data_IF_126983390869
#
_entry.id   IF_126983390869
#
_cell.length_a   1.000
_cell.length_b   1.000
_cell.length_c   1.000
_cell.angle_alpha   90.00
_cell.angle_beta   90.00
_cell.angle_gamma   90.00
#
_symmetry.space_group_name_H-M   'P 1'
#
loop_
_entity.id
_entity.type
_entity.pdbx_description
1 polymer ?
#
# COMPACT_ATOMS: atom_id res chain seq x y z
N UNK A 1 1.38 33.44 -42.61
CA UNK A 1 0.74 31.92 -42.23
C UNK A 1 1.30 31.13 -42.04
N UNK A 2 1.41 30.71 -40.89
CA UNK A 2 2.73 29.49 -39.90
C UNK A 2 1.81 29.33 -38.97
N UNK A 3 1.02 28.33 -38.56
CA UNK A 3 0.25 27.86 -37.34
C UNK A 3 1.17 26.33 -36.85
N UNK A 4 2.29 26.79 -36.19
CA UNK A 4 2.35 25.07 -35.56
C UNK A 4 1.58 24.64 -34.98
N UNK A 5 1.19 23.77 -35.62
CA UNK A 5 0.77 22.75 -34.96
C UNK A 5 1.10 21.46 -34.11
N UNK A 6 0.94 21.94 -32.62
CA UNK A 6 1.76 21.07 -31.53
C UNK A 6 0.75 19.84 -31.57
N UNK A 7 0.92 19.05 -31.71
CA UNK A 7 -0.22 17.68 -31.39
C UNK A 7 -0.30 17.73 -30.38
N UNK A 8 -1.84 18.25 -29.43
CA UNK A 8 -2.56 17.52 -28.55
C UNK A 8 -2.40 16.37 -28.09
N UNK A 9 -1.30 15.98 -27.07
CA UNK A 9 -1.84 14.84 -26.67
C UNK A 9 -2.21 14.80 -25.42
N UNK A 10 -3.73 14.67 -25.92
CA UNK A 10 -4.33 13.91 -24.86
C UNK A 10 -3.78 12.62 -23.86
N UNK A 11 -3.20 13.29 -22.83
CA UNK A 11 -3.01 12.46 -21.31
C UNK A 11 -4.34 11.86 -20.85
N UNK A 12 -4.91 10.37 -21.18
CA UNK A 12 -5.57 9.85 -20.60
C UNK A 12 -6.16 10.53 -19.38
N UNK A 13 -7.34 11.22 -19.18
CA UNK A 13 -7.62 11.45 -17.96
C UNK A 13 -8.78 10.18 -17.02
N UNK A 14 -8.27 9.40 -17.06
CA UNK A 14 -9.06 7.86 -16.81
C UNK A 14 -8.65 8.08 -15.22
N UNK A 15 -9.68 8.56 -14.80
CA UNK A 15 -9.76 8.65 -13.29
C UNK A 15 -9.80 6.90 -12.75
N UNK A 16 -8.91 6.38 -12.33
CA UNK A 16 -8.77 5.08 -12.02
C UNK A 16 -8.95 5.10 -10.56
N UNK A 17 -10.13 4.63 -10.27
CA UNK A 17 -11.14 4.68 -8.93
C UNK A 17 -10.81 3.23 -8.74
N UNK A 18 -10.81 2.61 -7.58
CA UNK A 18 -10.58 1.86 -7.15
C UNK A 18 -12.20 0.75 -6.91
N UNK A 19 -12.83 -0.19 -7.37
CA UNK A 19 -14.00 -0.75 -7.17
C UNK A 19 -14.52 -1.05 -5.73
N UNK A 20 -15.53 -1.06 -4.97
CA UNK A 20 -15.97 -1.16 -3.97
C UNK A 20 -15.35 -2.40 -3.45
N UNK A 21 -15.40 -3.32 -3.62
CA UNK A 21 -14.14 -4.74 -3.15
C UNK A 21 -12.84 -4.68 -2.93
N UNK A 22 -12.24 -3.44 -4.33
CA UNK A 22 -10.75 -3.18 -3.87
C UNK A 22 -10.73 -2.25 -2.76
N UNK A 23 -11.94 -1.38 -3.02
CA UNK A 23 -11.46 -0.13 -1.95
C UNK A 23 -12.24 -0.45 -0.37
N UNK A 24 -12.58 -2.12 -0.38
CA UNK A 24 -12.41 -2.01 1.09
C UNK A 24 -11.58 -2.68 1.75
N UNK A 25 -10.76 -3.51 0.74
CA UNK A 25 -9.58 -4.08 1.24
C UNK A 25 -8.59 -3.39 1.19
N UNK A 26 -8.25 -2.26 0.40
CA UNK A 26 -7.52 -1.26 0.39
C UNK A 26 -7.73 -0.38 2.08
N UNK A 27 -8.99 -0.38 2.43
CA UNK A 27 -9.34 0.28 3.62
C UNK A 27 -8.88 -0.17 4.77
N UNK A 28 -8.86 -1.74 4.85
CA UNK A 28 -8.13 -2.82 5.79
C UNK A 28 -6.75 -2.49 5.70
N UNK A 29 -6.04 -2.80 5.08
CA UNK A 29 -5.10 -2.70 4.64
C UNK A 29 -4.01 -1.06 5.56
N UNK A 30 -5.11 -0.12 5.32
CA UNK A 30 -5.08 1.05 5.57
C UNK A 30 -5.09 1.62 7.29
N UNK A 31 -5.90 0.22 7.79
CA UNK A 31 -6.26 0.44 8.97
C UNK A 31 -5.27 -0.34 9.81
N UNK A 32 -4.40 -1.41 9.28
CA UNK A 32 -3.40 -1.90 9.74
C UNK A 32 -2.01 -1.26 9.50
N UNK A 33 -1.42 -0.29 8.63
CA UNK A 33 -1.17 0.45 9.14
C UNK A 33 -0.74 1.62 9.89
N UNK A 34 -2.29 1.81 10.05
CA UNK A 34 -1.88 2.33 11.47
C UNK A 34 -1.65 1.88 13.26
N UNK A 35 -1.51 0.28 12.97
CA UNK A 35 -0.90 -0.14 13.67
C UNK A 35 0.44 -0.93 13.92
N UNK A 36 0.76 -1.20 12.49
CA UNK A 36 2.15 -1.44 12.23
C UNK A 36 2.53 -0.70 11.17
N UNK A 37 3.09 0.45 11.60
CA UNK A 37 4.35 1.53 11.05
C UNK A 37 4.99 0.98 9.88
N UNK A 38 5.41 0.04 9.91
CA UNK A 38 6.30 -1.13 8.65
C UNK A 38 5.59 -0.67 7.35
N UNK A 39 3.95 -1.16 7.72
CA UNK A 39 3.08 -1.49 6.76
C UNK A 39 3.10 0.09 5.88
N UNK A 40 3.01 1.24 6.82
CA UNK A 40 2.50 2.58 6.41
C UNK A 40 3.74 3.21 5.62
N UNK A 41 5.18 2.90 5.92
CA UNK A 41 6.72 3.05 5.44
C UNK A 41 6.75 2.90 4.43
N UNK A 42 6.44 1.40 4.29
CA UNK A 42 6.67 0.53 3.09
C UNK A 42 5.63 1.36 1.67
N UNK A 43 4.50 1.60 1.88
CA UNK A 43 3.58 2.19 1.08
C UNK A 43 3.61 3.65 0.75
N UNK A 44 4.36 4.25 1.53
CA UNK A 44 4.76 5.31 1.85
C UNK A 44 5.71 5.66 0.88
N UNK A 45 7.33 4.86 1.26
CA UNK A 45 8.17 4.49 0.12
C UNK A 45 8.19 4.54 -1.24
N UNK A 46 6.95 3.67 -1.35
CA UNK A 46 7.19 3.57 -3.11
C UNK A 46 5.86 4.19 -3.40
N UNK A 47 5.08 4.94 -3.00
CA UNK A 47 4.65 5.89 -4.05
C UNK A 47 5.29 7.07 -3.93
N UNK A 48 6.32 7.79 -2.51
CA UNK A 48 6.77 8.57 -2.90
C UNK A 48 8.07 8.65 -4.11
N UNK A 49 8.68 7.83 -4.05
CA UNK A 49 9.81 7.43 -4.86
C UNK A 49 9.01 7.09 -6.29
N UNK A 50 7.67 6.87 -6.27
CA UNK A 50 6.52 6.80 -8.04
C UNK A 50 7.04 5.29 -8.26
N UNK A 51 7.76 4.50 -7.61
CA UNK A 51 7.98 2.89 -7.16
C UNK A 51 6.89 1.83 -7.73
N UNK A 52 5.96 2.41 -8.50
CA UNK A 52 4.62 1.77 -8.95
C UNK A 52 4.70 0.23 -8.74
N UNK A 53 5.88 -0.08 -8.88
CA UNK A 53 6.19 -1.67 -9.34
C UNK A 53 6.34 -2.36 -8.23
N UNK A 54 6.92 -1.86 -6.96
CA UNK A 54 6.77 -1.97 -5.96
C UNK A 54 6.20 -1.95 -5.24
N UNK A 55 5.32 -1.16 -5.33
CA UNK A 55 3.81 -0.91 -4.79
C UNK A 55 2.90 -1.50 -4.88
N UNK A 56 2.84 -2.09 -6.31
CA UNK A 56 2.04 -3.51 -6.62
C UNK A 56 2.06 -4.71 -6.05
N UNK A 57 3.79 -4.87 -5.97
CA UNK A 57 4.03 -5.98 -5.09
C UNK A 57 3.78 -6.16 -4.10
N UNK A 58 4.22 -5.22 -3.35
CA UNK A 58 3.77 -5.26 -2.05
C UNK A 58 2.07 -5.03 -1.33
N UNK A 59 1.24 -3.96 -1.80
CA UNK A 59 0.18 -4.19 -1.56
C UNK A 59 -0.96 -5.43 -1.83
N UNK A 60 0.12 -6.41 -2.93
CA UNK A 60 -0.77 -7.36 -3.33
C UNK A 60 -0.67 -8.69 -2.53
N UNK A 61 0.89 -8.46 -1.98
CA UNK A 61 1.41 -9.53 -1.10
C UNK A 61 0.36 -9.22 0.05
N UNK A 62 0.45 -7.80 0.65
CA UNK A 62 -0.32 -7.33 1.81
C UNK A 62 -1.97 -8.16 1.94
N UNK A 63 -2.61 -7.89 0.49
CA UNK A 63 -4.39 -8.60 0.21
C UNK A 63 -4.31 -9.84 0.78
N UNK A 64 -3.36 -10.88 0.35
CA UNK A 64 -3.65 -12.14 1.15
C UNK A 64 -3.71 -12.48 2.83
N UNK A 65 -2.92 -11.68 3.42
CA UNK A 65 -3.42 -11.29 5.19
C UNK A 65 -5.07 -10.67 5.25
N UNK A 66 -5.49 -9.38 4.77
CA UNK A 66 -6.16 -8.81 5.10
C UNK A 66 -7.60 -9.21 4.23
N UNK A 67 -7.74 -9.84 3.10
CA UNK A 67 -8.47 -9.49 2.10
C UNK A 67 -9.01 -11.05 1.49
N UNK A 68 -10.16 -11.19 1.38
CA UNK A 68 -10.55 -12.43 0.44
C UNK A 68 -10.12 -12.52 -1.02
N UNK A 69 -10.17 -14.18 -1.41
CA UNK A 69 -9.73 -14.18 -2.61
C UNK A 69 -10.52 -12.86 -3.77
N UNK A 70 -11.75 -12.99 -3.72
CA UNK A 70 -12.29 -11.92 -5.02
C UNK A 70 -11.71 -10.68 -4.89
N UNK A 71 -11.61 -9.91 -3.74
CA UNK A 71 -11.23 -8.70 -3.40
C UNK A 71 -9.57 -8.56 -3.82
N UNK A 72 -8.94 -9.47 -3.28
CA UNK A 72 -7.55 -9.70 -3.87
C UNK A 72 -7.27 -9.43 -5.11
N UNK A 73 -8.44 -10.24 -6.47
CA UNK A 73 -8.40 -10.34 -7.59
C UNK A 73 -8.69 -8.99 -8.23
N UNK A 74 -9.69 -8.17 -7.46
CA UNK A 74 -10.09 -6.81 -8.13
C UNK A 74 -8.92 -5.63 -7.57
N UNK A 75 -8.12 -5.68 -6.12
CA UNK A 75 -6.72 -4.84 -5.87
C UNK A 75 -5.72 -5.66 -7.44
N UNK A 76 -5.51 -6.66 -7.78
CA UNK A 76 -5.12 -6.73 -8.75
C UNK A 76 -5.23 -6.30 -10.05
N UNK A 77 -6.48 -6.28 -10.44
CA UNK A 77 -7.12 -5.86 -11.55
C UNK A 77 -7.07 -3.82 -11.51
N UNK A 78 -7.04 -3.77 -10.61
CA UNK A 78 -6.73 -1.95 -10.36
C UNK A 78 -5.12 -1.47 -10.55
N UNK A 79 -4.23 -2.37 -10.15
CA UNK A 79 -2.84 -2.01 -10.78
C UNK A 79 -2.61 -2.86 -11.86
N UNK A 80 -3.42 -3.41 -12.56
CA UNK A 80 -3.39 -3.51 -14.37
C UNK A 80 -3.48 -2.43 -14.51
N UNK A 81 -4.79 -1.51 -14.05
CA UNK A 81 -4.72 0.12 -14.84
C UNK A 81 -3.31 0.71 -15.22
N UNK A 82 -2.62 0.75 -14.16
CA UNK A 82 -0.68 1.33 -14.02
C UNK A 82 -0.22 0.21 -14.78
N UNK A 83 -0.32 -0.85 -15.45
CA UNK A 83 0.92 -1.71 -16.26
C UNK A 83 1.59 -0.99 -17.13
N UNK A 84 1.17 0.13 -17.90
CA UNK A 84 2.57 1.17 -18.51
C UNK A 84 3.32 1.75 -17.66
N UNK A 85 2.75 2.22 -16.59
CA UNK A 85 3.65 2.89 -15.37
C UNK A 85 4.64 1.94 -15.37
N UNK A 86 4.30 0.77 -15.00
CA UNK A 86 5.59 -0.51 -14.47
C UNK A 86 6.60 -0.56 -15.93
N UNK A 87 5.68 -0.66 -16.92
CA UNK A 87 6.62 -1.12 -18.02
C UNK A 87 7.42 0.57 -18.23
N UNK A 88 7.21 1.77 -17.73
CA UNK A 88 8.50 3.35 -17.71
C UNK A 88 9.34 2.77 -16.95
N UNK A 89 8.96 2.27 -15.95
CA UNK A 89 9.79 2.15 -14.67
C UNK A 89 10.77 0.67 -14.85
N UNK A 90 10.60 0.03 -15.45
CA UNK A 90 11.04 -1.22 -15.59
C UNK A 90 11.97 -0.96 -16.85
N UNK A 91 12.08 -0.12 -18.06
CA UNK A 91 12.67 0.78 -18.85
C UNK A 91 13.84 1.21 -18.25
N UNK A 92 13.10 2.30 -17.82
CA UNK A 92 14.23 3.30 -16.50
C UNK A 92 15.25 2.41 -15.91
N UNK A 93 14.84 0.85 -14.96
CA UNK A 93 15.72 0.71 -14.41
C UNK A 93 16.66 -0.75 -15.55
N UNK A 94 16.45 -1.21 -16.90
CA UNK A 94 16.77 -1.70 -17.80
C UNK A 94 18.14 -0.41 -18.26
N UNK A 95 17.94 0.58 -18.22
CA UNK A 95 19.04 1.58 -18.67
C UNK A 95 19.90 2.00 -17.67
N UNK A 96 19.94 1.20 -16.29
CA UNK A 96 20.59 1.89 -15.40
C UNK A 96 22.31 1.84 -15.66
N UNK A 97 23.17 2.50 -15.40
CA UNK A 97 24.46 2.32 -15.39
C UNK A 97 24.92 0.63 -14.17
N UNK A 98 26.17 0.80 -14.62
CA UNK A 98 26.88 -0.39 -13.39
C UNK A 98 26.70 0.61 -11.87
N UNK A 99 27.21 1.44 -12.22
CA UNK A 99 27.53 2.42 -10.86
C UNK A 99 26.30 3.03 -10.41
N UNK A 100 25.27 3.44 -11.32
CA UNK A 100 23.93 3.32 -10.50
C UNK A 100 23.21 2.33 -9.70
N UNK A 101 23.24 0.95 -10.58
CA UNK A 101 23.25 -0.49 -9.77
C UNK A 101 23.84 -0.18 -8.35
N UNK A 102 24.78 0.25 -8.65
CA UNK A 102 25.68 -0.29 -7.36
C UNK A 102 25.31 0.62 -6.39
N UNK A 103 25.09 2.12 -6.54
CA UNK A 103 24.17 3.23 -5.73
C UNK A 103 23.63 2.24 -5.17
N UNK A 104 22.41 2.06 -5.56
CA UNK A 104 21.14 1.47 -5.11
C UNK A 104 21.04 0.41 -4.77
N UNK A 105 21.83 -0.91 -4.63
CA UNK A 105 22.16 -1.75 -4.05
C UNK A 105 23.03 -1.56 -2.76
N UNK A 106 23.68 -0.17 -2.63
CA UNK A 106 24.33 0.21 -1.57
C UNK A 106 23.03 0.95 -0.35
N UNK A 107 22.23 1.70 -1.00
CA UNK A 107 21.17 2.64 -0.73
C UNK A 107 20.04 1.04 0.11
N UNK A 108 19.68 0.66 -0.63
CA UNK A 108 19.16 -0.72 -0.19
C UNK A 108 19.42 -1.60 0.95
N UNK A 109 21.08 -1.67 1.14
CA UNK A 109 21.82 -2.34 2.13
C UNK A 109 21.63 -1.59 3.39
N UNK A 110 21.68 -0.02 3.38
CA UNK A 110 21.87 1.07 4.35
C UNK A 110 20.27 1.30 5.00
N UNK A 111 19.38 0.43 4.52
CA UNK A 111 17.82 1.20 3.96
C UNK A 111 18.00 2.67 4.14
N UNK A 112 18.44 3.33 3.49
CA UNK A 112 18.59 4.58 2.89
C UNK A 112 17.59 5.21 1.92
N UNK A 113 16.60 5.28 2.14
CA UNK A 113 14.70 5.57 2.01
C UNK A 113 15.00 6.52 1.26
N UNK A 114 15.52 7.52 1.67
CA UNK A 114 15.13 9.28 1.65
C UNK A 114 16.30 9.32 -0.12
N UNK A 115 17.85 8.66 -0.09
CA UNK A 115 18.54 8.43 -0.95
C UNK A 115 17.98 7.81 -2.22
N UNK A 116 17.51 6.75 -2.11
CA UNK A 116 16.34 5.69 -2.97
C UNK A 116 15.77 6.41 -3.91
N UNK A 117 14.88 6.86 -2.87
CA UNK A 117 13.22 8.00 -2.94
C UNK A 117 14.19 9.20 -4.55
N UNK A 118 15.34 9.94 -4.04
CA UNK A 118 15.98 10.65 -4.15
C UNK A 118 16.36 10.75 -5.83
N UNK A 119 16.79 9.28 -5.72
CA UNK A 119 17.68 8.69 -6.86
C UNK A 119 16.49 8.44 -7.95
N UNK A 120 14.86 7.49 -7.92
CA UNK A 120 14.33 7.47 -8.55
C UNK A 120 13.62 9.06 -8.91
N UNK A 121 13.52 9.41 -8.29
CA UNK A 121 12.54 10.69 -8.74
C UNK A 121 13.17 11.42 -9.97
N UNK A 122 14.59 11.72 -9.42
CA UNK A 122 15.51 12.22 -10.24
C UNK A 122 15.73 11.52 -12.10
N UNK A 123 15.19 10.35 -11.53
CA UNK A 123 15.32 9.30 -12.77
C UNK A 123 14.65 9.40 -13.65
N UNK A 124 13.31 10.07 -12.84
CA UNK A 124 11.69 10.20 -13.36
C UNK A 124 11.99 11.34 -13.94
N UNK A 125 12.72 12.43 -13.69
CA UNK A 125 12.51 13.78 -14.47
C UNK A 125 13.15 13.58 -15.36
N UNK A 126 13.85 12.72 -16.03
CA UNK A 126 14.84 12.61 -17.11
C UNK A 126 13.97 12.64 -18.05
N UNK A 127 12.83 11.74 -17.87
CA UNK A 127 11.87 11.34 -18.53
C UNK A 127 11.82 12.11 -20.07
N UNK A 128 10.78 11.42 -21.23
CA UNK A 128 9.74 12.98 -22.16
C UNK A 128 8.94 13.15 -20.77
N UNK A 129 8.38 14.30 -21.22
CA UNK A 129 7.16 14.46 -20.50
C UNK A 129 5.74 14.00 -20.60
N UNK A 130 5.62 13.03 -21.38
CA UNK A 130 4.57 11.97 -21.44
C UNK A 130 4.57 10.53 -20.30
N UNK A 131 6.00 9.97 -20.65
CA UNK A 131 5.70 9.33 -19.55
C UNK A 131 6.01 9.48 -18.20
N UNK A 132 6.59 11.03 -18.07
CA UNK A 132 6.70 11.59 -16.76
C UNK A 132 5.12 11.94 -16.17
N UNK A 133 4.58 12.68 -16.96
CA UNK A 133 2.94 12.64 -16.56
C UNK A 133 2.05 11.39 -16.84
N UNK A 134 2.40 10.24 -16.93
CA UNK A 134 1.82 9.03 -16.94
C UNK A 134 2.14 8.50 -15.46
N UNK A 135 3.69 8.63 -15.05
CA UNK A 135 3.83 7.96 -13.95
C UNK A 135 3.29 9.01 -12.82
N UNK A 136 3.74 10.26 -12.73
CA UNK A 136 2.98 11.41 -12.11
C UNK A 136 1.38 11.21 -11.46
N UNK A 137 0.18 10.99 -13.24
CA UNK A 137 -0.90 10.52 -12.86
C UNK A 137 -1.00 9.32 -12.18
N UNK A 138 -0.49 8.57 -12.09
CA UNK A 138 -0.31 6.76 -11.27
C UNK A 138 -0.44 6.56 -10.22
N UNK A 139 0.78 8.04 -9.69
CA UNK A 139 1.18 8.27 -8.39
C UNK A 139 0.18 8.97 -7.38
N UNK A 140 -0.67 9.82 -8.44
CA UNK A 140 -1.79 10.52 -7.32
C UNK A 140 -3.09 9.64 -7.64
N UNK A 141 -2.87 9.05 -8.04
CA UNK A 141 -4.62 7.99 -8.38
C UNK A 141 -3.92 7.32 -7.36
N UNK A 142 -3.03 6.49 -7.10
CA UNK A 142 -2.38 5.38 -6.08
C UNK A 142 -2.70 6.11 -5.01
N UNK A 143 -2.16 6.75 -4.54
CA UNK A 143 -1.80 7.91 -3.55
C UNK A 143 -3.95 8.07 -3.05
N UNK A 144 -4.25 8.40 -3.81
CA UNK A 144 -5.90 8.74 -3.54
C UNK A 144 -6.78 7.24 -3.48
N UNK A 145 -6.25 6.67 -4.05
CA UNK A 145 -6.81 4.74 -3.83
C UNK A 145 -6.76 4.78 -2.04
N UNK A 146 -5.68 4.85 -1.96
CA UNK A 146 -5.16 4.27 -0.43
C UNK A 146 -5.18 4.76 1.07
N UNK A 147 -5.79 6.34 0.27
CA UNK A 147 -6.01 7.21 0.92
C UNK A 147 -7.89 7.97 1.18
N UNK A 148 -7.93 7.65 0.30
CA UNK A 148 -10.04 7.88 0.32
C UNK A 148 -10.75 6.62 1.09
N UNK A 149 -10.02 5.51 0.66
CA UNK A 149 -10.76 4.39 1.44
C UNK A 149 -10.88 4.82 2.89
N UNK A 150 -12.27 4.85 3.38
CA UNK A 150 -12.37 4.63 4.91
C UNK A 150 -12.79 3.42 5.63
N UNK A 151 -12.12 2.72 6.56
CA UNK A 151 -12.29 1.41 6.71
C UNK A 151 -13.53 1.47 7.30
N UNK A 152 -14.14 0.55 8.10
CA UNK A 152 -15.02 0.01 8.49
C UNK A 152 -15.21 0.62 10.16
N UNK A 153 -16.56 1.39 10.40
CA UNK A 153 -16.67 2.54 11.35
C UNK A 153 -16.51 1.94 12.75
N UNK A 154 -17.34 0.83 12.54
CA UNK A 154 -17.09 -0.15 13.94
C UNK A 154 -15.92 -1.01 13.96
N UNK A 155 -15.33 -1.60 13.06
CA UNK A 155 -14.20 -2.31 13.26
C UNK A 155 -13.01 -1.56 13.75
N UNK A 156 -12.91 0.10 12.80
CA UNK A 156 -12.22 0.98 13.82
C UNK A 156 -12.39 1.23 15.25
N UNK A 157 -13.65 1.70 15.69
CA UNK A 157 -13.81 1.63 16.53
C UNK A 157 -13.60 0.49 17.65
N UNK A 158 -13.56 -0.43 17.40
CA UNK A 158 -13.08 -1.77 18.18
C UNK A 158 -11.73 -1.79 18.08
N UNK A 159 -10.50 -1.93 17.04
CA UNK A 159 -9.20 -1.56 17.29
C UNK A 159 -9.04 -0.44 17.79
N UNK A 160 -9.42 0.83 17.83
CA UNK A 160 -9.25 1.88 18.45
C UNK A 160 -9.33 1.42 20.12
N UNK A 161 -9.91 0.90 20.46
CA UNK A 161 -10.06 0.73 21.83
C UNK A 161 -8.73 -0.15 22.41
N UNK A 162 -7.78 -0.75 21.49
CA UNK A 162 -6.22 -1.36 21.75
C UNK A 162 -5.27 -0.31 22.23
N UNK A 163 -4.60 0.03 23.07
CA UNK A 163 -3.52 0.53 23.30
C UNK A 163 -2.37 -0.18 22.47
N UNK A 164 -1.33 0.77 21.76
CA UNK A 164 0.06 0.22 21.22
C UNK A 164 0.64 -0.49 22.34
N UNK A 165 0.56 -0.75 23.85
CA UNK A 165 1.26 -1.78 24.84
C UNK A 165 0.35 -2.81 24.60
N UNK A 166 -1.11 -3.06 24.17
CA UNK A 166 -1.96 -4.09 24.09
C UNK A 166 -1.67 -5.34 23.32
N UNK A 167 -1.59 -4.27 21.72
CA UNK A 167 -0.75 -4.90 20.79
C UNK A 167 0.43 -5.93 20.87
N UNK A 168 1.22 -4.70 21.52
CA UNK A 168 2.68 -5.49 21.92
C UNK A 168 2.25 -7.14 22.70
N UNK A 169 2.05 -6.55 23.61
CA UNK A 169 1.79 -7.80 24.35
C UNK A 169 1.21 -9.21 23.91
N UNK A 170 -0.17 -8.97 23.09
CA UNK A 170 -0.97 -9.83 21.85
C UNK A 170 0.36 -10.58 21.15
N UNK A 171 1.12 -9.34 20.47
CA UNK A 171 2.39 -10.10 19.73
C UNK A 171 2.86 -10.99 20.08
N UNK A 172 3.36 -10.93 21.41
CA UNK A 172 4.06 -12.22 21.83
C UNK A 172 3.01 -13.93 22.63
N UNK A 173 2.13 -13.29 22.61
CA UNK A 173 0.73 -14.61 22.38
C UNK A 173 1.25 -15.51 21.40
N UNK A 174 1.17 -16.70 22.25
CA UNK A 174 0.84 -17.83 21.29
C UNK A 174 -0.28 -17.80 20.50
N UNK A 175 -0.03 -18.06 19.05
CA UNK A 175 -1.34 -17.88 18.05
C UNK A 175 -2.89 -18.29 18.58
N UNK A 176 -2.62 -19.36 19.26
CA UNK A 176 -4.00 -20.27 19.71
C UNK A 176 -4.59 -19.54 20.96
N UNK A 177 -4.31 -18.54 21.72
CA UNK A 177 -4.33 -17.90 23.22
C UNK A 177 -5.37 -16.05 22.44
N UNK A 178 -4.56 -15.88 21.14
CA UNK A 178 -5.11 -14.61 20.68
C UNK A 178 -6.68 -14.10 20.67
N UNK A 179 -7.14 -15.20 20.08
CA UNK A 179 -8.83 -14.96 19.63
C UNK A 179 -9.41 -14.71 21.33
N UNK A 180 -9.04 -15.75 22.32
CA UNK A 180 -9.56 -15.16 23.97
C UNK A 180 -9.12 -14.04 24.36
N UNK A 181 -7.72 -13.42 24.41
CA UNK A 181 -7.45 -12.62 24.79
C UNK A 181 -8.24 -11.27 24.24
N UNK A 182 -8.48 -10.94 23.03
CA UNK A 182 -9.00 -10.39 22.22
C UNK A 182 -10.32 -10.11 22.72
N UNK A 183 -11.36 -11.48 22.18
CA UNK A 183 -12.47 -11.01 22.63
C UNK A 183 -12.70 -10.62 23.95
N UNK A 184 -11.67 -11.51 25.28
CA UNK A 184 -11.83 -10.52 26.76
C UNK A 184 -11.69 -9.25 26.61
N UNK A 185 -10.75 -8.40 25.88
CA UNK A 185 -10.57 -7.36 25.72
C UNK A 185 -11.75 -6.43 25.34
N UNK A 186 -12.28 -7.03 24.42
CA UNK A 186 -13.50 -6.44 23.89
C UNK A 186 -15.13 -6.41 24.37
N UNK A 187 -14.57 -7.43 25.34
CA UNK A 187 -16.22 -7.53 26.27
C UNK A 187 -15.45 -6.34 27.71
N UNK A 188 -14.47 -5.86 28.26
CA UNK A 188 -13.94 -5.11 28.94
C UNK A 188 -14.52 -3.59 28.72
N UNK A 189 -14.14 -3.39 27.07
CA UNK A 189 -14.71 -2.29 26.41
C UNK A 189 -16.08 -1.99 26.30
N UNK A 190 -17.05 -3.34 26.48
CA UNK A 190 -18.39 -3.03 26.18
C UNK A 190 -18.46 -3.31 24.61
N UNK A 191 -17.57 -3.78 23.91
CA UNK A 191 -17.94 -4.12 22.53
C UNK A 191 -18.26 -5.47 22.62
N UNK A 192 -19.59 -5.85 22.37
CA UNK A 192 -19.88 -7.29 22.50
C UNK A 192 -20.98 -7.59 21.46
N UNK A 193 -21.07 -6.63 20.10
CA UNK A 193 -21.75 -7.50 19.07
C UNK A 193 -20.87 -8.59 18.37
N UNK A 194 -21.62 -9.58 17.71
CA UNK A 194 -20.98 -10.89 17.46
C UNK A 194 -20.13 -10.78 16.15
N UNK A 195 -20.60 -9.79 15.51
CA UNK A 195 -19.72 -9.53 14.07
C UNK A 195 -18.92 -8.61 14.21
N UNK A 196 -18.90 -7.61 14.91
CA UNK A 196 -17.71 -6.85 14.98
C UNK A 196 -16.81 -7.65 16.16
N UNK A 197 -16.67 -8.10 17.22
CA UNK A 197 -15.96 -9.43 17.44
C UNK A 197 -15.17 -10.30 16.53
N UNK A 198 -16.08 -10.84 15.89
CA UNK A 198 -15.41 -12.07 15.19
C UNK A 198 -14.46 -11.30 14.25
N UNK A 199 -14.74 -10.05 13.62
CA UNK A 199 -14.24 -9.45 12.26
C UNK A 199 -12.92 -8.67 12.82
N UNK A 200 -12.74 -8.18 14.25
CA UNK A 200 -11.54 -7.83 15.24
C UNK A 200 -10.87 -8.93 15.14
N UNK A 201 -10.84 -10.16 15.94
CA UNK A 201 -10.41 -10.96 16.04
C UNK A 201 -9.50 -11.38 14.74
N UNK A 202 -10.73 -11.84 13.90
CA UNK A 202 -9.80 -12.06 12.46
C UNK A 202 -8.75 -10.91 12.07
N UNK A 203 -9.22 -10.25 12.19
CA UNK A 203 -8.26 -8.75 11.49
C UNK A 203 -6.77 -8.78 12.84
N UNK A 204 -6.99 -8.71 14.36
CA UNK A 204 -6.05 -8.77 14.63
C UNK A 204 -5.29 -9.49 14.00
N UNK A 205 -5.54 -11.39 14.15
CA UNK A 205 -4.85 -12.35 13.95
C UNK A 205 -4.11 -11.74 12.12
N UNK A 206 -4.82 -11.41 11.32
CA UNK A 206 -4.36 -11.04 10.24
C UNK A 206 -2.73 -9.90 10.79
N UNK A 207 -3.06 -8.92 11.36
CA UNK A 207 -1.89 -7.87 11.62
C UNK A 207 -0.84 -8.37 12.53
N UNK A 208 -1.26 -9.66 13.57
CA UNK A 208 0.24 -9.94 14.33
C UNK A 208 0.77 -11.31 13.31
N UNK A 209 -0.16 -12.05 12.55
CA UNK A 209 0.57 -12.85 11.52
C UNK A 209 1.50 -12.15 9.92
N UNK A 210 0.74 -10.66 9.33
CA UNK A 210 1.66 -10.23 8.78
C UNK A 210 2.76 -9.26 9.36
N UNK A 211 2.99 -9.27 10.74
CA UNK A 211 4.23 -9.07 10.79
C UNK A 211 5.47 -10.40 11.30
N UNK A 212 5.07 -11.47 11.61
CA UNK A 212 5.88 -12.57 11.30
C UNK A 212 6.61 -12.96 10.10
N UNK A 213 6.17 -12.67 9.55
CA UNK A 213 6.50 -12.54 7.88
C UNK A 213 7.15 -11.47 7.14
N UNK A 214 7.49 -10.42 7.71
CA UNK A 214 8.26 -9.17 7.24
C UNK A 214 9.59 -9.05 7.95
#
# INVERSE_FOLDING_TARGET
MDHQNHPNYEIPSESHHPSPSAASCLSRIRLAASFDPQISTKINRFIDSMRIDRLRAYVCERTAYFCGESQQKEVGDLFHQFDRSIEIIDRVRGQLTTTEKDQLNMMENLNDTLAEQTFFVYKFHQLNPVDLAILTSAKTSLTTALSSSTPDAALSKAMGSFSPQDLEKMATLPVAHLPEEVRSHLARCQITAPEVVHDTVAFLLSVIGSKQNN
#
